data_IF_376551749061
#
_entry.id   IF_376551749061
#
_cell.length_a   1.000
_cell.length_b   1.000
_cell.length_c   1.000
_cell.angle_alpha   90.00
_cell.angle_beta   90.00
_cell.angle_gamma   90.00
#
_symmetry.space_group_name_H-M   'P 1'
#
loop_
_entity.id
_entity.type
_entity.pdbx_description
1 polymer ?
#
# COMPACT_ATOMS: atom_id res chain seq x y z
N UNK A 1 11.60 6.43 -11.63
CA UNK A 1 12.06 8.20 -12.31
C UNK A 1 13.43 8.40 -12.19
N UNK A 2 13.83 9.16 -12.93
CA UNK A 2 15.55 9.45 -13.26
C UNK A 2 15.48 10.86 -12.67
N UNK A 3 15.18 11.52 -13.79
CA UNK A 3 15.34 13.07 -13.77
C UNK A 3 14.04 13.60 -13.89
N UNK A 4 14.04 14.63 -12.85
CA UNK A 4 12.74 15.99 -13.22
C UNK A 4 13.67 17.20 -13.82
N UNK A 5 13.65 17.79 -14.52
CA UNK A 5 14.07 19.22 -15.72
C UNK A 5 13.23 20.21 -15.84
N UNK A 6 13.56 21.48 -15.92
CA UNK A 6 12.77 22.28 -16.05
C UNK A 6 12.88 22.36 -17.51
N UNK A 7 11.55 22.61 -18.23
CA UNK A 7 11.45 22.87 -19.70
C UNK A 7 12.06 23.99 -20.08
N UNK A 8 12.86 24.67 -21.17
CA UNK A 8 12.32 25.71 -21.90
C UNK A 8 11.78 26.11 -22.24
N UNK A 9 10.56 25.58 -22.65
CA UNK A 9 9.01 25.80 -23.31
C UNK A 9 8.01 26.57 -22.13
N UNK A 10 8.72 26.10 -20.87
CA UNK A 10 7.49 26.21 -19.21
C UNK A 10 7.36 25.10 -19.22
N UNK A 11 6.80 24.45 -17.76
CA UNK A 11 7.03 23.27 -17.88
C UNK A 11 8.04 22.25 -17.45
N UNK A 12 7.83 21.19 -17.32
CA UNK A 12 8.78 19.66 -16.62
C UNK A 12 8.89 18.69 -17.86
N UNK A 13 10.23 18.25 -17.93
CA UNK A 13 10.81 17.37 -19.07
C UNK A 13 10.53 15.95 -17.33
N UNK A 14 10.37 15.20 -17.36
CA UNK A 14 10.21 13.76 -16.51
C UNK A 14 10.74 12.73 -17.50
N UNK A 15 12.13 11.97 -16.98
CA UNK A 15 12.52 10.83 -17.46
C UNK A 15 12.48 9.67 -16.52
N UNK A 16 11.93 9.03 -17.07
CA UNK A 16 12.02 7.50 -16.23
C UNK A 16 13.20 6.53 -17.81
N UNK A 17 13.13 5.05 -17.15
CA UNK A 17 14.12 4.13 -17.90
C UNK A 17 13.44 3.76 -19.18
N UNK A 18 12.19 4.19 -19.65
CA UNK A 18 11.72 3.81 -20.56
C UNK A 18 10.77 4.74 -21.87
N UNK A 19 10.67 5.81 -20.78
CA UNK A 19 9.79 7.24 -21.46
C UNK A 19 10.30 8.35 -20.71
N UNK A 20 9.87 9.47 -21.55
CA UNK A 20 9.92 10.51 -21.34
C UNK A 20 8.62 11.32 -20.97
N UNK A 21 8.28 12.32 -20.41
CA UNK A 21 7.29 13.03 -20.49
C UNK A 21 7.41 14.35 -20.20
N UNK A 22 6.57 15.09 -20.96
CA UNK A 22 6.62 16.72 -20.48
C UNK A 22 5.30 17.09 -19.99
N UNK A 23 5.10 17.48 -18.88
CA UNK A 23 3.92 18.17 -18.35
C UNK A 23 4.11 19.70 -18.30
N UNK A 24 3.00 20.83 -17.94
CA UNK A 24 2.99 21.86 -17.36
C UNK A 24 3.03 21.90 -16.00
N UNK A 25 2.49 20.52 -15.30
CA UNK A 25 2.56 20.70 -13.34
C UNK A 25 2.84 19.44 -13.07
N UNK A 26 3.31 19.15 -11.98
CA UNK A 26 4.22 17.98 -11.41
C UNK A 26 3.29 17.97 -10.20
N UNK A 27 2.93 17.34 -9.45
CA UNK A 27 2.26 16.93 -8.25
C UNK A 27 3.30 15.66 -7.56
N UNK A 28 4.13 16.00 -6.98
CA UNK A 28 5.32 15.40 -6.21
C UNK A 28 4.55 14.77 -4.61
N UNK A 29 4.22 13.39 -5.03
CA UNK A 29 3.37 12.74 -3.85
C UNK A 29 4.25 11.22 -3.69
N UNK A 30 5.81 11.28 -3.43
CA UNK A 30 6.66 10.08 -3.91
C UNK A 30 7.24 10.07 -2.45
N UNK A 31 6.30 10.45 -1.26
CA UNK A 31 6.39 9.41 -0.17
C UNK A 31 7.84 9.86 0.46
N UNK A 32 8.48 8.77 0.67
CA UNK A 32 9.87 9.05 1.33
C UNK A 32 11.10 9.62 0.41
N UNK A 33 10.81 9.54 -0.80
CA UNK A 33 11.54 9.89 -1.79
C UNK A 33 10.86 11.21 -2.62
N UNK A 34 10.27 11.92 -1.54
CA UNK A 34 9.85 13.40 -2.10
C UNK A 34 10.78 14.49 -2.48
N UNK A 35 11.57 14.07 -1.41
CA UNK A 35 13.19 15.12 -0.88
C UNK A 35 13.83 14.90 -2.47
N UNK A 36 14.04 14.18 -2.99
CA UNK A 36 14.84 13.64 -3.77
C UNK A 36 14.48 14.29 -5.38
N UNK A 37 13.19 14.28 -5.55
CA UNK A 37 12.22 14.85 -6.63
C UNK A 37 12.32 16.38 -6.63
N UNK A 38 12.05 16.87 -5.21
CA UNK A 38 12.00 18.22 -4.94
C UNK A 38 13.32 18.70 -5.18
N UNK A 39 14.35 18.21 -4.87
CA UNK A 39 15.85 18.43 -4.69
C UNK A 39 16.49 18.91 -6.15
N UNK A 40 15.79 18.15 -6.97
CA UNK A 40 16.48 17.89 -8.43
C UNK A 40 16.10 19.89 -9.34
N UNK A 41 14.57 20.22 -8.83
CA UNK A 41 13.89 21.41 -9.31
C UNK A 41 14.51 22.30 -8.48
N UNK A 42 13.87 22.70 -7.24
CA UNK A 42 14.08 23.73 -6.42
C UNK A 42 15.96 23.76 -5.62
N UNK A 43 16.21 25.27 -5.53
CA UNK A 43 17.26 25.62 -4.46
C UNK A 43 17.18 24.98 -3.06
N UNK A 44 15.69 25.77 -2.72
CA UNK A 44 15.44 25.30 -1.27
C UNK A 44 15.65 23.90 -0.77
N UNK A 45 16.49 23.68 -0.01
CA UNK A 45 16.49 22.18 -0.02
C UNK A 45 15.26 21.16 0.99
N UNK A 46 14.49 20.06 0.29
CA UNK A 46 14.00 19.81 0.92
C UNK A 46 14.28 18.46 1.85
N UNK A 47 14.60 18.18 3.18
CA UNK A 47 14.87 16.79 3.48
C UNK A 47 14.01 15.76 4.29
N UNK A 48 13.95 14.27 4.04
CA UNK A 48 12.98 13.57 4.96
C UNK A 48 14.24 12.13 5.13
N UNK A 49 13.93 12.03 6.20
CA UNK A 49 14.18 10.70 7.34
C UNK A 49 13.01 9.94 6.81
N UNK A 50 13.52 8.69 6.27
CA UNK A 50 12.77 7.40 6.43
C UNK A 50 12.78 7.44 8.47
N UNK A 51 11.09 6.85 8.70
CA UNK A 51 11.06 6.45 9.85
C UNK A 51 10.19 5.48 9.88
N UNK A 52 10.99 3.95 10.40
CA UNK A 52 10.63 2.75 10.57
C UNK A 52 9.84 2.72 11.02
N UNK A 53 8.33 2.01 10.62
CA UNK A 53 7.61 1.34 11.90
C UNK A 53 7.29 -0.35 11.56
N UNK A 54 7.34 -1.17 12.37
CA UNK A 54 7.46 -1.96 12.31
C UNK A 54 6.18 -2.67 13.06
N UNK A 55 5.57 -4.14 12.14
CA UNK A 55 4.30 -4.62 13.29
C UNK A 55 3.84 -5.84 13.27
N UNK A 56 3.63 -7.02 14.56
CA UNK A 56 2.64 -8.07 14.40
C UNK A 56 1.17 -7.81 13.70
N UNK A 57 0.64 -8.46 12.78
CA UNK A 57 -0.50 -9.41 12.64
C UNK A 57 -1.09 -10.29 13.80
N UNK A 58 -2.06 -10.37 14.16
CA UNK A 58 -2.82 -11.73 14.61
C UNK A 58 -3.54 -12.04 14.11
N UNK A 59 -3.83 -13.63 14.23
CA UNK A 59 -5.14 -14.63 13.64
C UNK A 59 -6.16 -13.65 13.63
N UNK A 60 -7.40 -13.93 13.11
CA UNK A 60 -8.59 -13.21 13.54
C UNK A 60 -9.07 -14.23 14.63
N UNK A 61 -8.98 -14.94 15.18
CA UNK A 61 -9.24 -15.50 16.80
C UNK A 61 -8.82 -14.84 17.45
N UNK A 62 -7.88 -13.48 17.93
CA UNK A 62 -7.54 -12.50 18.53
C UNK A 62 -7.83 -10.87 18.52
N UNK A 63 -9.03 -10.99 17.54
CA UNK A 63 -9.46 -9.91 17.28
C UNK A 63 -10.35 -9.03 17.90
N UNK A 64 -11.25 -10.18 18.84
CA UNK A 64 -12.07 -9.55 20.13
C UNK A 64 -11.28 -9.49 21.19
N UNK A 65 -9.60 -9.44 21.42
CA UNK A 65 -8.91 -9.14 22.76
C UNK A 65 -9.10 -7.92 23.14
N UNK A 66 -9.17 -7.01 22.38
CA UNK A 66 -9.48 -5.35 22.80
C UNK A 66 -10.48 -4.70 21.82
N UNK A 67 -11.93 -4.22 22.56
CA UNK A 67 -12.68 -3.56 21.19
C UNK A 67 -12.09 -1.97 20.81
N UNK A 68 -11.24 -1.57 21.25
CA UNK A 68 -10.59 0.04 20.32
C UNK A 68 -9.20 -0.36 20.54
N UNK A 69 -8.53 0.57 20.44
CA UNK A 69 -7.15 1.03 20.05
C UNK A 69 -7.16 1.68 21.24
N UNK A 70 -5.71 0.66 21.23
CA UNK A 70 -5.55 0.85 22.67
C UNK A 70 -3.80 1.32 22.99
N UNK A 71 -3.77 2.84 23.54
CA UNK A 71 -1.53 3.24 23.29
C UNK A 71 -2.00 3.57 24.71
N UNK A 72 -0.46 4.10 24.96
CA UNK A 72 -0.12 4.52 26.14
C UNK A 72 0.35 6.35 25.95
N UNK A 73 -0.40 7.22 27.24
CA UNK A 73 -0.15 8.67 26.50
C UNK A 73 1.19 8.54 26.00
N UNK A 74 0.83 9.79 24.50
CA UNK A 74 2.03 10.07 23.78
C UNK A 74 3.14 10.58 24.71
N UNK A 75 4.40 10.19 23.94
CA UNK A 75 5.73 10.17 24.52
C UNK A 75 6.24 11.20 23.53
N UNK A 76 7.71 11.32 23.74
CA UNK A 76 8.41 11.77 22.43
C UNK A 76 8.46 11.37 21.24
N UNK A 77 8.34 10.38 20.75
CA UNK A 77 8.16 9.97 19.66
C UNK A 77 6.69 9.47 19.00
N UNK A 78 5.81 10.49 19.79
CA UNK A 78 4.31 9.82 19.10
C UNK A 78 3.75 8.96 20.28
N UNK A 79 2.36 8.17 19.68
CA UNK A 79 1.68 7.15 20.64
C UNK A 79 2.43 6.39 21.18
N UNK A 80 3.32 5.87 20.60
CA UNK A 80 3.75 4.21 20.98
C UNK A 80 3.56 2.93 20.57
N UNK A 81 3.63 1.84 21.15
CA UNK A 81 3.36 0.93 20.37
C UNK A 81 1.63 1.10 20.77
N UNK A 82 1.01 0.94 19.55
CA UNK A 82 -0.77 0.22 19.75
C UNK A 82 -1.08 -0.59 19.78
N UNK A 83 -2.23 -1.43 20.31
CA UNK A 83 -2.51 -2.47 20.15
C UNK A 83 -4.51 -2.37 19.67
N UNK A 84 -4.37 -2.59 18.26
CA UNK A 84 -5.57 -2.17 17.77
C UNK A 84 -6.41 -3.62 16.93
N UNK A 85 -7.61 -3.74 17.39
CA UNK A 85 -8.60 -4.50 16.25
C UNK A 85 -8.58 -3.95 14.94
N UNK A 86 -8.28 -5.09 13.94
CA UNK A 86 -8.77 -4.03 12.79
C UNK A 86 -10.11 -4.99 12.46
N UNK A 87 -10.81 -4.12 11.01
CA UNK A 87 -12.03 -4.08 10.19
C UNK A 87 -11.85 -5.70 10.01
N UNK A 88 -10.98 -6.18 9.59
CA UNK A 88 -11.14 -7.68 8.99
C UNK A 88 -10.77 -8.92 10.42
N UNK A 89 -11.32 -8.69 11.51
CA UNK A 89 -11.28 -9.09 12.91
C UNK A 89 -9.64 -9.48 13.34
N UNK A 90 -8.76 -9.42 12.40
CA UNK A 90 -7.31 -9.40 13.52
C UNK A 90 -7.19 -8.72 14.21
N UNK A 91 -5.78 -8.90 15.46
CA UNK A 91 -4.99 -7.81 16.07
C UNK A 91 -3.91 -7.53 15.61
N UNK A 92 -3.82 -6.05 15.35
CA UNK A 92 -2.27 -5.28 15.11
C UNK A 92 -1.65 -4.82 15.94
N UNK A 93 -0.64 -4.98 16.50
CA UNK A 93 0.23 -4.77 17.19
C UNK A 93 1.59 -3.77 16.59
N UNK A 94 1.61 -2.45 16.92
CA UNK A 94 2.88 -1.49 16.79
C UNK A 94 2.31 -0.24 16.63
N UNK A 95 3.07 0.51 16.10
CA UNK A 95 3.94 0.19 15.36
C UNK A 95 5.30 0.58 16.13
N UNK A 96 6.38 -0.22 16.02
CA UNK A 96 7.84 0.73 16.61
C UNK A 96 7.73 2.58 15.37
N UNK A 97 9.28 3.15 15.94
CA UNK A 97 9.50 4.40 15.38
C UNK A 97 11.24 4.21 15.82
N UNK A 98 11.85 4.05 14.73
CA UNK A 98 12.85 3.97 14.51
C UNK A 98 13.36 4.75 13.27
N UNK A 99 14.01 5.62 13.09
CA UNK A 99 14.95 6.73 12.02
C UNK A 99 16.09 5.63 11.26
N UNK A 100 15.57 5.01 10.16
CA UNK A 100 16.83 4.53 9.05
C UNK A 100 17.00 5.38 8.04
N UNK A 101 18.32 4.99 7.47
CA UNK A 101 18.95 5.48 6.66
C UNK A 101 18.51 5.03 4.87
N UNK A 102 18.20 3.90 5.32
CA UNK A 102 17.39 3.42 3.73
C UNK A 102 15.97 3.51 3.49
N UNK A 103 16.27 4.41 2.41
CA UNK A 103 14.63 4.69 1.86
C UNK A 103 14.15 3.08 1.41
N UNK A 104 15.19 2.27 0.97
CA UNK A 104 14.19 0.41 1.05
C UNK A 104 13.39 -0.40 2.11
N UNK A 105 14.43 0.51 3.32
CA UNK A 105 14.64 -0.47 4.67
C UNK A 105 12.94 -0.86 5.60
N UNK A 106 12.85 -1.88 4.52
CA UNK A 106 11.62 -2.23 5.02
C UNK A 106 11.38 -3.34 5.57
N UNK A 107 12.72 -4.10 5.85
CA UNK A 107 12.62 -5.35 6.74
C UNK A 107 12.40 -5.55 8.19
N UNK A 108 11.87 -6.19 8.86
CA UNK A 108 11.76 -6.29 10.08
C UNK A 108 12.70 -6.79 11.27
N UNK A 109 13.34 -6.35 12.41
CA UNK A 109 14.31 -6.78 13.33
C UNK A 109 13.91 -7.26 14.15
N UNK A 110 14.62 -8.00 14.91
CA UNK A 110 14.76 -8.38 16.06
C UNK A 110 14.55 -7.73 17.03
N UNK A 111 15.30 -6.92 17.12
CA UNK A 111 15.02 -5.51 18.46
C UNK A 111 13.37 -5.14 17.75
N UNK A 112 12.96 -4.95 16.88
CA UNK A 112 11.97 -4.12 17.18
C UNK A 112 10.58 -5.12 16.96
N UNK A 113 10.90 -5.86 16.75
CA UNK A 113 10.10 -7.40 17.44
C UNK A 113 9.51 -6.93 18.73
N UNK A 114 10.94 -7.46 19.12
CA UNK A 114 11.15 -7.34 21.11
C UNK A 114 10.49 -6.38 21.26
N UNK A 115 10.66 -4.58 20.77
CA UNK A 115 10.38 -3.86 21.24
C UNK A 115 8.78 -3.62 21.43
N UNK A 116 8.21 -4.24 19.99
CA UNK A 116 6.55 -4.14 20.56
C UNK A 116 5.93 -5.33 21.21
N UNK A 117 6.60 -6.28 21.74
CA UNK A 117 6.42 -7.08 22.53
C UNK A 117 6.79 -6.67 23.77
N UNK A 118 7.28 -6.07 24.54
CA UNK A 118 8.01 -5.15 25.93
C UNK A 118 6.53 -3.99 25.92
N UNK A 119 6.68 -3.16 24.58
CA UNK A 119 5.76 -1.84 25.25
C UNK A 119 4.01 -2.20 25.45
N UNK A 120 3.94 -3.21 23.68
CA UNK A 120 2.49 -3.46 23.91
C UNK A 120 1.74 -4.01 25.44
N UNK A 121 2.49 -5.01 25.80
CA UNK A 121 2.13 -5.31 27.59
C UNK A 121 2.02 -4.51 28.41
N UNK A 122 2.90 -3.33 28.38
CA UNK A 122 2.33 -1.64 29.17
C UNK A 122 0.66 -1.61 29.16
N UNK A 123 0.34 -1.38 27.80
CA UNK A 123 -1.28 -1.15 28.04
C UNK A 123 -2.26 -2.19 27.90
N UNK A 124 -2.06 -3.32 27.36
CA UNK A 124 -2.77 -4.96 27.34
C UNK A 124 -2.25 -6.07 28.00
N UNK A 125 -2.91 -6.42 28.83
CA UNK A 125 -2.36 -7.90 29.29
C UNK A 125 -2.88 -9.08 28.48
N UNK A 126 -1.59 -10.10 28.56
CA UNK A 126 -2.06 -11.55 28.64
C UNK A 126 -2.11 -11.57 27.02
N UNK A 127 -1.74 -10.66 25.45
CA UNK A 127 -1.44 -10.62 24.60
C UNK A 127 -1.10 -11.76 24.20
N UNK A 128 -1.70 -12.30 22.85
CA UNK A 128 -1.83 -13.87 22.64
C UNK A 128 -0.46 -13.53 21.23
N UNK A 129 0.55 -13.54 21.41
CA UNK A 129 1.74 -13.57 20.54
C UNK A 129 1.99 -14.72 19.77
N UNK A 130 1.85 -15.71 20.57
CA UNK A 130 1.81 -17.06 19.62
C UNK A 130 0.61 -17.45 18.69
N UNK A 131 -0.50 -16.44 17.83
CA UNK A 131 -0.92 -16.20 17.28
C UNK A 131 -0.54 -15.60 16.03
N UNK A 132 0.66 -14.53 16.46
CA UNK A 132 0.90 -14.19 15.17
C UNK A 132 1.16 -14.69 13.86
N UNK A 133 0.80 -14.24 12.91
CA UNK A 133 0.81 -15.14 11.26
C UNK A 133 1.49 -14.21 10.65
N UNK A 134 1.60 -12.97 10.68
CA UNK A 134 3.03 -11.99 10.20
C UNK A 134 3.38 -11.19 10.59
N UNK A 135 4.81 -10.66 10.10
CA UNK A 135 5.40 -9.43 10.90
C UNK A 135 5.62 -8.73 9.33
N UNK A 136 5.57 -7.08 9.25
CA UNK A 136 5.94 -6.52 8.66
C UNK A 136 6.51 -5.01 9.01
N UNK A 137 7.22 -4.21 8.10
CA UNK A 137 7.38 -3.12 8.00
C UNK A 137 7.24 -2.21 7.17
N UNK A 138 6.93 -0.61 7.39
CA UNK A 138 6.44 0.19 6.39
C UNK A 138 7.50 1.27 6.77
N UNK A 139 7.82 2.66 6.05
CA UNK A 139 8.37 3.46 6.34
C UNK A 139 7.48 4.65 5.91
N UNK A 140 7.37 5.66 7.15
CA UNK A 140 7.13 7.21 7.50
C UNK A 140 7.74 8.28 6.62
N UNK A 141 7.16 8.92 5.52
CA UNK A 141 8.28 10.34 5.14
C UNK A 141 8.24 11.67 6.43
N UNK A 142 9.02 11.29 7.45
CA UNK A 142 9.62 12.45 8.27
C UNK A 142 10.19 13.74 7.95
N UNK A 143 9.64 14.70 7.45
CA UNK A 143 9.96 15.67 7.41
C UNK A 143 10.77 16.40 8.53
N UNK A 144 11.95 17.17 7.96
CA UNK A 144 12.56 17.76 9.54
C UNK A 144 11.78 18.83 10.46
N UNK A 145 10.62 19.31 9.83
CA UNK A 145 9.86 20.62 10.67
C UNK A 145 8.90 19.84 10.98
N UNK A 146 8.61 18.67 10.49
CA UNK A 146 7.56 18.09 11.52
C UNK A 146 6.27 18.35 11.32
N UNK A 147 6.21 18.90 9.21
CA UNK A 147 4.73 19.52 9.05
C UNK A 147 4.86 18.76 7.70
N UNK A 148 3.16 18.90 7.54
CA UNK A 148 3.07 18.21 6.02
C UNK A 148 2.98 19.32 5.03
N UNK A 149 4.40 19.29 4.26
CA UNK A 149 4.56 20.22 2.89
C UNK A 149 3.56 19.98 1.93
N UNK A 150 2.12 20.88 1.68
CA UNK A 150 1.40 20.63 0.55
C UNK A 150 1.32 22.22 0.15
N UNK A 151 2.27 22.63 -0.77
CA UNK A 151 2.01 23.23 -1.77
C UNK A 151 2.61 23.63 -3.03
N UNK A 152 2.76 25.17 -3.83
CA UNK A 152 3.78 24.98 -5.04
C UNK A 152 4.90 25.47 -4.25
N UNK A 153 6.09 25.37 -5.01
CA UNK A 153 7.21 25.39 -4.40
C UNK A 153 7.92 26.36 -5.25
N UNK A 154 8.29 28.08 -4.41
CA UNK A 154 8.57 28.63 -4.66
C UNK A 154 9.32 29.35 -6.24
N UNK A 155 10.60 28.39 -5.82
CA UNK A 155 11.58 29.10 -6.43
C UNK A 155 11.17 27.86 -7.99
N UNK A 156 10.40 26.84 -7.83
CA UNK A 156 9.68 26.01 -9.06
C UNK A 156 8.18 26.13 -9.68
N UNK A 157 7.86 27.08 -10.12
CA UNK A 157 6.69 27.03 -10.59
C UNK A 157 6.01 26.18 -10.98
N UNK A 158 4.20 25.83 -11.02
CA UNK A 158 4.26 24.46 -11.32
C UNK A 158 4.81 22.87 -10.82
N UNK A 159 5.36 23.09 -9.48
CA UNK A 159 5.64 21.69 -9.59
C UNK A 159 5.39 21.29 -7.48
N UNK A 160 4.43 21.01 -7.24
CA UNK A 160 3.57 20.82 -6.29
C UNK A 160 4.24 19.57 -5.17
N UNK A 161 4.57 20.32 -4.35
CA UNK A 161 4.58 19.08 -3.12
C UNK A 161 3.24 18.58 -2.57
N UNK A 162 3.41 17.33 -2.25
CA UNK A 162 2.74 16.75 -1.16
C UNK A 162 3.73 15.57 -0.78
N UNK A 163 4.66 16.11 0.60
CA UNK A 163 5.61 15.75 0.86
C UNK A 163 5.43 15.66 2.51
N UNK A 164 6.18 15.04 3.19
CA UNK A 164 6.31 15.11 4.96
C UNK A 164 5.23 14.29 5.46
N UNK A 165 4.30 13.32 4.42
CA UNK A 165 2.94 13.10 4.91
C UNK A 165 3.02 11.57 5.58
N UNK A 166 3.48 12.35 7.00
CA UNK A 166 3.45 10.55 8.02
C UNK A 166 1.96 10.68 8.74
N UNK A 167 1.45 9.99 9.69
CA UNK A 167 0.54 9.38 10.59
C UNK A 167 0.14 11.06 10.65
N UNK A 168 -1.46 11.77 10.65
CA UNK A 168 -2.23 10.62 10.17
C UNK A 168 -2.53 10.64 8.36
N UNK A 169 -1.75 10.22 7.38
CA UNK A 169 -2.01 10.98 6.26
C UNK A 169 -2.64 10.16 5.40
N UNK A 170 -2.78 8.90 5.91
CA UNK A 170 -4.11 8.58 5.35
C UNK A 170 -5.15 8.35 5.49
N UNK A 171 -5.62 8.72 6.23
CA UNK A 171 -7.11 9.39 6.83
C UNK A 171 -6.87 11.20 6.54
N UNK A 172 -6.06 11.50 5.97
CA UNK A 172 -6.07 13.24 5.38
C UNK A 172 -6.02 12.98 4.19
N UNK A 173 -5.99 12.10 3.41
CA UNK A 173 -5.43 12.01 1.85
C UNK A 173 -6.66 12.59 0.80
N UNK A 174 -8.21 12.42 1.42
CA UNK A 174 -8.80 12.79 0.86
C UNK A 174 -9.08 14.76 0.75
N UNK A 175 -8.76 15.54 1.93
CA UNK A 175 -8.39 16.80 1.88
C UNK A 175 -7.02 17.03 1.39
N UNK A 176 -6.36 16.53 1.73
CA UNK A 176 -4.94 16.44 0.59
C UNK A 176 -4.84 16.58 -0.69
N UNK A 177 -6.07 15.98 -1.19
CA UNK A 177 -6.03 15.73 -2.74
C UNK A 177 -7.19 17.05 -3.19
N UNK A 178 -7.90 16.91 -2.27
CA UNK A 178 -8.60 18.55 -2.63
C UNK A 178 -7.85 19.67 -2.84
N UNK A 179 -6.88 19.69 -1.49
CA UNK A 179 -5.89 20.78 -1.82
C UNK A 179 -5.21 21.14 -2.83
N UNK A 180 -3.95 19.87 -2.74
CA UNK A 180 -3.47 19.77 -4.09
C UNK A 180 -4.23 20.14 -5.76
N UNK A 181 -5.20 19.50 -5.95
CA UNK A 181 -6.17 20.13 -6.87
C UNK A 181 -6.61 21.31 -6.88
N UNK A 182 -6.99 22.04 -5.78
CA UNK A 182 -7.05 23.66 -5.51
C UNK A 182 -5.91 24.21 -6.22
N UNK A 183 -4.78 24.08 -5.68
CA UNK A 183 -3.12 24.28 -6.24
C UNK A 183 -2.99 24.22 -7.65
N UNK A 184 -3.33 22.95 -8.63
CA UNK A 184 -3.03 22.95 -9.79
C UNK A 184 -4.15 23.51 -10.07
N UNK A 185 -5.37 23.92 -10.32
CA UNK A 185 -6.44 24.84 -10.63
C UNK A 185 -6.09 26.25 -10.78
N UNK A 186 -5.15 26.93 -9.60
CA UNK A 186 -4.58 27.73 -9.71
C UNK A 186 -3.31 28.33 -10.12
N UNK A 187 -3.11 27.13 -10.89
CA UNK A 187 -1.61 27.49 -11.64
C UNK A 187 -2.09 27.17 -13.00
N UNK A 188 -2.79 26.39 -13.22
CA UNK A 188 -3.59 25.92 -14.77
C UNK A 188 -4.83 26.65 -14.68
N UNK A 189 -5.61 27.15 -15.69
CA UNK A 189 -7.23 27.70 -16.06
C UNK A 189 -7.59 26.30 -16.19
N UNK A 190 -8.30 25.24 -15.34
CA UNK A 190 -8.80 23.98 -15.41
C UNK A 190 -10.28 24.25 -16.04
N UNK A 191 -10.66 23.56 -16.70
CA UNK A 191 -11.98 23.40 -16.73
C UNK A 191 -13.15 22.24 -16.65
N UNK A 192 -13.98 22.26 -15.76
CA UNK A 192 -14.20 21.22 -15.46
C UNK A 192 -15.26 19.63 -16.47
N UNK A 193 -14.48 18.78 -16.47
CA UNK A 193 -14.92 17.56 -17.77
C UNK A 193 -16.21 17.20 -17.28
N UNK A 194 -17.25 17.35 -17.91
CA UNK A 194 -18.47 16.78 -17.72
C UNK A 194 -18.77 15.15 -17.78
N UNK A 195 -17.84 14.70 -18.72
CA UNK A 195 -18.02 13.49 -18.69
C UNK A 195 -17.31 12.74 -17.46
N UNK A 196 -16.34 13.25 -17.10
CA UNK A 196 -15.60 12.65 -15.97
C UNK A 196 -16.74 11.55 -14.69
N UNK A 197 -16.34 10.58 -14.95
CA UNK A 197 -16.90 9.38 -13.98
C UNK A 197 -16.36 9.38 -12.20
N UNK A 198 -16.82 10.43 -11.42
CA UNK A 198 -16.96 10.46 -9.88
C UNK A 198 -16.57 9.09 -8.94
N UNK A 199 -17.52 8.04 -9.89
CA UNK A 199 -17.56 6.81 -8.88
C UNK A 199 -16.94 5.43 -9.89
N UNK A 200 -17.05 4.96 -9.31
CA UNK A 200 -16.19 3.67 -9.30
C UNK A 200 -16.78 2.53 -8.43
N UNK A 201 -17.09 1.12 -9.20
CA UNK A 201 -17.71 0.16 -8.50
C UNK A 201 -16.74 -1.16 -7.83
N UNK A 202 -16.57 -0.87 -6.51
CA UNK A 202 -15.66 -2.13 -5.67
C UNK A 202 -16.26 -3.44 -6.18
N UNK A 203 -14.74 -4.00 -5.87
CA UNK A 203 -15.00 -5.61 -6.07
C UNK A 203 -16.27 -6.39 -5.32
N UNK A 204 -17.03 -6.84 -5.41
CA UNK A 204 -17.97 -7.44 -5.41
C UNK A 204 -17.66 -8.51 -4.11
N UNK A 205 -17.90 -8.92 -2.81
CA UNK A 205 -17.99 -9.31 -1.77
C UNK A 205 -18.86 -10.13 -1.51
N UNK A 206 -18.70 -11.32 -2.06
CA UNK A 206 -19.77 -12.07 -1.07
C UNK A 206 -20.37 -12.79 0.02
N UNK A 207 -19.00 -12.61 0.99
CA UNK A 207 -19.03 -12.77 2.61
C UNK A 207 -20.08 -11.53 2.42
N UNK A 208 -20.55 -10.53 2.24
CA UNK A 208 -21.39 -9.68 2.94
C UNK A 208 -23.25 -9.92 2.23
N UNK A 209 -23.18 -11.03 0.99
CA UNK A 209 -24.81 -11.02 0.53
C UNK A 209 -25.58 -12.42 1.53
N UNK A 210 -26.71 -12.26 1.69
CA UNK A 210 -27.31 -13.16 1.87
C UNK A 210 -27.48 -14.57 1.26
N UNK A 211 -27.54 -15.93 1.82
CA UNK A 211 -27.40 -16.78 1.00
C UNK A 211 -28.13 -17.15 -0.37
N UNK A 212 -29.17 -16.51 -0.39
CA UNK A 212 -30.13 -15.83 -1.76
C UNK A 212 -29.12 -15.36 -2.56
N UNK A 213 -28.81 -14.25 -2.64
CA UNK A 213 -27.93 -13.08 -3.48
C UNK A 213 -27.12 -13.93 -3.72
N UNK A 214 -25.91 -14.56 -3.02
CA UNK A 214 -24.74 -15.79 -3.21
C UNK A 214 -25.32 -16.53 -4.19
N UNK A 215 -26.23 -17.20 -4.01
CA UNK A 215 -26.76 -18.95 -4.91
C UNK A 215 -27.17 -17.72 -6.58
N UNK A 216 -27.85 -16.40 -6.52
CA UNK A 216 -28.10 -15.81 -7.39
C UNK A 216 -26.84 -15.27 -8.09
N UNK A 217 -25.78 -15.06 -7.90
CA UNK A 217 -23.89 -14.43 -8.05
C UNK A 217 -24.05 -15.57 -8.61
N UNK A 218 -23.63 -16.66 -8.51
CA UNK A 218 -23.41 -18.48 -8.78
C UNK A 218 -23.64 -18.56 -10.00
N UNK A 219 -25.13 -18.17 -9.84
CA UNK A 219 -25.79 -18.53 -11.02
C UNK A 219 -24.97 -17.91 -12.09
N UNK A 220 -25.21 -16.49 -11.94
CA UNK A 220 -24.84 -15.63 -13.01
C UNK A 220 -23.40 -15.80 -13.67
N UNK A 221 -22.77 -16.20 -12.70
CA UNK A 221 -21.01 -16.56 -12.75
C UNK A 221 -20.78 -17.14 -11.78
N UNK A 222 -20.66 -18.41 -12.19
CA UNK A 222 -20.02 -19.46 -11.25
C UNK A 222 -18.97 -20.09 -10.77
N UNK A 223 -17.76 -18.54 -11.32
CA UNK A 223 -16.56 -18.35 -10.24
C UNK A 223 -16.55 -17.53 -8.66
N UNK A 224 -17.78 -17.52 -8.62
CA UNK A 224 -18.12 -16.54 -7.10
C UNK A 224 -18.61 -17.87 -6.50
N UNK A 225 -18.77 -19.19 -6.98
CA UNK A 225 -19.09 -20.32 -6.21
C UNK A 225 -17.16 -21.10 -5.97
N UNK A 226 -16.56 -20.94 -6.42
CA UNK A 226 -15.11 -21.47 -6.79
C UNK A 226 -14.26 -20.73 -5.32
N UNK A 227 -13.89 -21.35 -4.08
CA UNK A 227 -13.32 -20.58 -3.32
C UNK A 227 -11.72 -20.90 -3.77
N UNK A 228 -11.12 -19.92 -3.85
CA UNK A 228 -9.64 -19.91 -4.00
C UNK A 228 -8.53 -19.99 -2.69
N UNK A 229 -9.15 -18.29 -1.96
CA UNK A 229 -8.35 -18.44 -0.59
C UNK A 229 -9.02 -19.07 0.50
N UNK A 230 -8.91 -19.74 1.30
CA UNK A 230 -10.09 -20.83 2.38
C UNK A 230 -9.71 -19.58 3.09
N UNK A 231 -8.49 -18.97 3.51
CA UNK A 231 -8.73 -18.42 5.01
C UNK A 231 -9.32 -17.14 4.60
N UNK A 232 -9.16 -16.23 3.95
CA UNK A 232 -10.01 -15.43 3.38
C UNK A 232 -11.14 -15.27 2.45
N UNK A 233 -11.69 -16.20 2.58
CA UNK A 233 -13.02 -17.04 1.89
C UNK A 233 -13.10 -16.09 0.53
N UNK A 234 -12.02 -15.96 -0.66
CA UNK A 234 -12.32 -15.32 -1.65
C UNK A 234 -12.26 -16.17 -2.33
N UNK A 235 -13.47 -15.63 -3.55
CA UNK A 235 -13.44 -16.56 -4.40
C UNK A 235 -12.35 -16.64 -5.90
N UNK A 236 -12.51 -17.33 -6.98
CA UNK A 236 -12.18 -17.26 -8.30
C UNK A 236 -12.78 -15.66 -8.44
N UNK A 237 -14.24 -15.34 -8.48
CA UNK A 237 -14.72 -14.56 -9.13
C UNK A 237 -14.10 -13.35 -8.74
N UNK A 238 -13.77 -12.89 -7.33
CA UNK A 238 -13.23 -11.86 -6.66
C UNK A 238 -11.90 -11.72 -7.60
N UNK A 239 -10.86 -12.76 -7.66
CA UNK A 239 -9.78 -12.83 -8.37
C UNK A 239 -9.60 -12.27 -9.91
N UNK A 240 -11.06 -12.81 -10.71
CA UNK A 240 -10.90 -12.17 -12.21
C UNK A 240 -11.96 -10.91 -12.07
N UNK A 241 -12.37 -10.65 -11.57
CA UNK A 241 -12.82 -9.01 -11.22
C UNK A 241 -11.49 -7.91 -10.87
N UNK A 242 -10.61 -8.39 -9.56
CA UNK A 242 -9.83 -7.79 -9.88
C UNK A 242 -8.59 -7.81 -10.49
N UNK A 243 -8.63 -8.38 -11.88
CA UNK A 243 -7.76 -8.67 -13.21
C UNK A 243 -8.32 -7.55 -13.97
N UNK A 244 -9.10 -8.18 -14.25
CA UNK A 244 -10.01 -7.60 -15.56
C UNK A 244 -10.72 -5.76 -15.49
N UNK A 245 -10.62 -5.34 -14.37
CA UNK A 245 -11.42 -4.01 -13.57
C UNK A 245 -10.31 -2.87 -14.31
N UNK A 246 -10.30 -1.77 -15.00
CA UNK A 246 -9.30 -1.01 -14.93
C UNK A 246 -8.16 -0.71 -13.71
N UNK A 247 -7.26 -0.57 -14.46
CA UNK A 247 -5.60 -0.12 -13.70
C UNK A 247 -5.76 -2.24 -12.81
N UNK A 248 -6.22 -3.27 -13.93
CA UNK A 248 -6.67 -4.41 -13.20
C UNK A 248 -5.08 -4.96 -12.22
N UNK A 249 -4.86 -5.95 -11.35
CA UNK A 249 -3.72 -6.85 -10.97
C UNK A 249 -3.10 -7.38 -12.03
N UNK A 250 -2.20 -7.60 -12.02
CA UNK A 250 -1.08 -8.24 -12.57
C UNK A 250 -0.16 -8.63 -11.78
N UNK A 251 0.06 -8.50 -10.76
CA UNK A 251 0.88 -9.45 -10.02
C UNK A 251 0.23 -9.83 -8.92
N UNK A 252 0.89 -11.45 -8.19
CA UNK A 252 0.27 -11.59 -6.91
C UNK A 252 -0.22 -10.66 -5.62
N UNK A 253 0.74 -9.48 -5.30
CA UNK A 253 0.50 -8.68 -4.20
C UNK A 253 -0.73 -7.85 -4.89
N UNK A 254 -0.41 -7.57 -6.27
CA UNK A 254 -1.85 -6.58 -6.99
C UNK A 254 -2.91 -7.29 -6.88
N UNK A 255 -2.81 -8.70 -6.59
CA UNK A 255 -4.34 -9.53 -6.23
C UNK A 255 -4.74 -9.50 -4.79
N UNK A 256 -3.94 -9.31 -4.00
CA UNK A 256 -3.61 -9.54 -2.73
C UNK A 256 -4.15 -8.17 -1.90
N UNK A 257 -3.17 -7.26 -2.41
CA UNK A 257 -4.27 -5.83 -2.17
C UNK A 257 -5.43 -5.35 -2.51
N UNK A 258 -6.37 -5.77 -3.68
CA UNK A 258 -7.51 -6.08 -4.01
C UNK A 258 -8.34 -6.97 -3.61
N UNK A 259 -8.15 -7.88 -3.23
CA UNK A 259 -8.92 -8.91 -2.86
C UNK A 259 -8.55 -9.77 -1.16
N UNK A 260 -7.86 -9.49 -0.71
CA UNK A 260 -7.24 -9.99 0.85
C UNK A 260 -6.85 -11.54 0.89
N UNK A 261 -7.29 -12.15 -0.98
CA UNK A 261 -6.54 -13.83 -1.08
C UNK A 261 -4.74 -13.33 -0.73
N UNK A 262 -4.47 -14.65 0.42
CA UNK A 262 -3.16 -14.77 0.55
C UNK A 262 -2.83 -14.28 2.04
N UNK A 263 -3.61 -13.06 2.31
CA UNK A 263 -3.61 -12.30 3.73
C UNK A 263 -3.68 -12.78 4.67
N UNK A 264 -4.69 -14.33 4.63
CA UNK A 264 -5.19 -14.59 6.03
C UNK A 264 -3.99 -15.70 6.78
N UNK A 265 -4.26 -16.58 7.71
CA UNK A 265 -3.35 -17.57 8.70
C UNK A 265 -2.09 -17.92 8.07
N UNK A 266 -1.92 -18.96 6.42
CA UNK A 266 -1.18 -19.83 5.90
C UNK A 266 -0.55 -18.71 5.17
N UNK A 267 -0.44 -17.32 4.83
CA UNK A 267 0.16 -16.61 4.26
C UNK A 267 0.51 -16.49 2.81
N UNK A 268 -0.65 -16.88 2.11
CA UNK A 268 -0.84 -17.57 1.02
C UNK A 268 0.10 -19.07 0.34
N UNK A 269 0.32 -19.81 1.75
CA UNK A 269 0.76 -20.80 1.58
C UNK A 269 0.10 -22.05 0.65
N UNK A 270 -1.40 -22.14 0.59
CA UNK A 270 -2.25 -22.85 0.11
C UNK A 270 -2.82 -22.57 -1.62
N UNK A 271 -3.19 -21.12 -1.24
CA UNK A 271 -3.90 -19.98 -2.23
C UNK A 271 -3.00 -20.13 -3.83
N UNK A 272 -1.71 -19.81 -3.65
CA UNK A 272 -0.43 -19.12 -4.65
C UNK A 272 -0.26 -20.00 -5.85
N UNK A 273 -0.34 -21.16 -5.79
CA UNK A 273 -0.19 -21.95 -7.03
C UNK A 273 -1.31 -21.69 -7.68
N UNK A 274 -2.89 -21.80 -7.14
CA UNK A 274 -4.53 -21.41 -7.80
C UNK A 274 -4.46 -20.29 -8.25
N UNK A 275 -3.83 -19.42 -7.43
CA UNK A 275 -3.94 -17.80 -7.70
C UNK A 275 -2.74 -17.53 -9.38
N UNK A 276 -1.64 -18.12 -9.20
CA UNK A 276 -0.67 -17.98 -10.40
C UNK A 276 -1.20 -18.78 -12.12
N UNK A 277 -2.46 -20.16 -11.51
CA UNK A 277 -2.75 -20.23 -12.78
C UNK A 277 -3.88 -19.53 -13.28
N UNK A 278 -4.31 -18.11 -12.57
CA UNK A 278 -5.41 -17.89 -13.16
C UNK A 278 -4.95 -16.48 -13.47
N UNK A 279 -3.65 -15.91 -13.28
CA UNK A 279 -3.01 -14.81 -13.45
C UNK A 279 -2.41 -15.66 -14.93
N UNK A 280 -1.74 -16.72 -14.92
CA UNK A 280 -1.48 -16.99 -16.43
C UNK A 280 -2.23 -17.18 -17.32
N UNK A 281 -3.23 -17.86 -16.91
CA UNK A 281 -4.77 -17.77 -17.95
C UNK A 281 -5.32 -16.34 -18.29
N UNK A 282 -5.42 -15.50 -17.83
CA UNK A 282 -6.05 -14.37 -17.58
C UNK A 282 -4.98 -13.30 -18.30
N UNK A 283 -3.82 -13.33 -17.89
CA UNK A 283 -2.80 -12.33 -18.86
C UNK A 283 -2.17 -13.03 -19.98
N UNK A 284 -2.49 -14.26 -19.95
CA UNK A 284 -1.79 -15.09 -21.22
C UNK A 284 -0.18 -14.90 -21.31
N UNK A 285 0.36 -15.05 -20.16
CA UNK A 285 1.49 -15.04 -19.71
C UNK A 285 2.17 -16.56 -18.91
N UNK A 286 3.27 -16.89 -19.20
CA UNK A 286 3.87 -18.17 -18.70
C UNK A 286 4.15 -17.77 -17.11
N UNK A 287 4.51 -19.00 -16.29
CA UNK A 287 4.09 -19.17 -14.90
C UNK A 287 5.17 -18.68 -14.48
N UNK A 288 6.30 -18.36 -15.30
CA UNK A 288 7.95 -17.75 -14.80
C UNK A 288 7.78 -16.27 -14.86
N UNK A 289 7.25 -15.73 -15.43
CA UNK A 289 7.20 -14.24 -15.60
C UNK A 289 5.69 -13.79 -14.79
N UNK A 290 5.23 -14.69 -13.91
CA UNK A 290 4.64 -14.18 -12.96
C UNK A 290 5.55 -13.73 -11.46
N UNK A 291 5.10 -12.47 -11.08
CA UNK A 291 5.88 -11.74 -10.07
C UNK A 291 5.31 -11.76 -8.58
N UNK A 292 5.76 -11.52 -7.44
CA UNK A 292 5.07 -11.15 -6.33
C UNK A 292 4.76 -9.67 -6.70
N UNK A 293 5.42 -8.54 -6.95
CA UNK A 293 5.26 -7.50 -6.79
C UNK A 293 5.92 -6.92 -7.88
N UNK A 294 6.06 -7.40 -9.25
CA UNK A 294 7.09 -6.31 -10.35
C UNK A 294 8.38 -6.99 -10.64
N UNK A 295 9.06 -6.76 -11.27
CA UNK A 295 10.42 -7.10 -12.05
C UNK A 295 11.40 -7.39 -10.48
N UNK A 296 12.29 -8.81 -10.75
CA UNK A 296 13.53 -8.99 -9.67
C UNK A 296 12.20 -9.88 -8.40
N UNK A 297 11.03 -10.02 -8.63
CA UNK A 297 10.74 -10.29 -7.28
C UNK A 297 9.72 -11.93 -8.43
N UNK A 298 10.05 -12.16 -8.88
CA UNK A 298 9.36 -13.73 -9.67
C UNK A 298 9.35 -14.87 -8.52
N UNK A 299 8.23 -15.59 -8.58
CA UNK A 299 7.62 -16.46 -8.35
C UNK A 299 7.93 -17.86 -8.42
N UNK A 300 8.97 -17.89 -9.60
CA UNK A 300 9.71 -19.10 -10.01
C UNK A 300 10.32 -18.79 -10.93
N UNK A 301 11.78 -19.58 -10.32
CA UNK A 301 13.40 -19.08 -10.50
C UNK A 301 13.76 -19.71 -11.27
N UNK A 302 13.32 -21.32 -11.59
CA UNK A 302 14.13 -22.38 -12.54
C UNK A 302 13.25 -23.79 -12.51
N UNK A 303 13.25 -24.66 -12.71
CA UNK A 303 13.10 -26.43 -12.12
C UNK A 303 13.91 -26.82 -11.73
N UNK A 304 14.14 -27.57 -10.76
CA UNK A 304 14.21 -27.96 -9.56
C UNK A 304 15.09 -29.62 -10.06
N UNK A 305 14.53 -29.71 -11.10
CA UNK A 305 15.29 -31.11 -12.17
C UNK A 305 16.29 -30.58 -13.17
N UNK A 306 16.28 -29.17 -13.45
CA UNK A 306 17.64 -28.75 -14.62
C UNK A 306 18.73 -28.53 -13.98
N UNK A 307 18.98 -28.72 -13.09
CA UNK A 307 20.36 -28.41 -12.54
C UNK A 307 21.11 -27.36 -12.79
N UNK A 308 20.83 -26.24 -13.22
CA UNK A 308 20.83 -24.81 -13.33
C UNK A 308 20.56 -23.95 -12.63
N UNK A 309 20.75 -23.62 -11.06
CA UNK A 309 20.57 -22.50 -10.34
C UNK A 309 21.52 -21.38 -10.31
#
# INVERSE_FOLDING_TARGET
>A
MKTIERSVKGGYRISTQDTVYETKVVVNAAGVYADEFHNMVSEKKLHITPRKGEYFLLDKTTGAHVSHTVFTLPGKYGKGVLVTPTVHGNLLIGPTATDVEQKEGTDTTMQGMEEICKKAQHSVKEIPFRQVITGFAGLRAHEDGHEFVIQEVEDAPGFIDCAGIESPGLTSAPAIGRLAAEIVRNVLELKENPAFCKTRKGILNPAELTAKERNELIRKNPAYGRIVCRCEMISEGEILDSIHRPLGATTMDGIKRRTRAGMGRCQAGFCTPKTMEILERELKIRQEEITKNGAGSEMIVGRNKDGKI
#
